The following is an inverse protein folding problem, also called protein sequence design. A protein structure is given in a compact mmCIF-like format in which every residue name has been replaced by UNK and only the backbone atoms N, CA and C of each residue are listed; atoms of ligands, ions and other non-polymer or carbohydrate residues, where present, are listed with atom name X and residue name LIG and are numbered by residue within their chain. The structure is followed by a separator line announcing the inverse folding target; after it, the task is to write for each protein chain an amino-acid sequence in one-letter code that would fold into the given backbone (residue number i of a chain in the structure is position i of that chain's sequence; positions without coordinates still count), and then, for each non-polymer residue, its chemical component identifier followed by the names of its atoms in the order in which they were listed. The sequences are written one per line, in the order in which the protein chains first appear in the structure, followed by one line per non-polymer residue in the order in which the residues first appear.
data_IF_763223765642
#
_entry.id   IF_763223765642
#
_cell.length_a   1.000
_cell.length_b   1.000
_cell.length_c   1.000
_cell.angle_alpha   90.00
_cell.angle_beta   90.00
_cell.angle_gamma   90.00
#
_symmetry.space_group_name_H-M   'P 1'
#
loop_
_entity.id
_entity.type
_entity.pdbx_description
1 polymer ?
#
# COMPACT_ATOMS: atom_id res chain seq x y z
N UNK A 1 6.48 -38.87 31.66
CA UNK A 1 5.21 -38.14 31.80
C UNK A 1 6.57 -36.77 30.13
N UNK A 2 5.10 -36.66 29.61
CA UNK A 2 5.10 -35.51 28.51
C UNK A 2 5.82 -34.07 28.53
N UNK A 3 6.84 -33.50 27.81
CA UNK A 3 7.58 -32.62 28.39
C UNK A 3 7.11 -31.44 28.21
N UNK A 4 6.70 -31.68 27.06
CA UNK A 4 6.47 -30.55 25.96
C UNK A 4 5.17 -30.32 25.74
N UNK A 5 4.60 -28.92 25.84
CA UNK A 5 3.10 -29.25 25.25
C UNK A 5 3.07 -27.92 24.46
N UNK A 6 2.10 -28.00 22.88
CA UNK A 6 2.27 -27.30 21.78
C UNK A 6 0.45 -26.10 22.60
N UNK A 7 1.20 -25.11 23.10
CA UNK A 7 -0.34 -24.45 23.74
C UNK A 7 -1.29 -23.90 22.42
N UNK A 8 -0.23 -23.08 21.25
CA UNK A 8 -0.25 -22.48 20.25
C UNK A 8 0.11 -22.77 18.79
N UNK A 9 -0.57 -22.70 17.58
CA UNK A 9 -0.11 -22.68 16.54
C UNK A 9 -0.68 -21.38 15.53
N UNK A 10 0.12 -20.17 15.27
CA UNK A 10 -0.16 -19.58 14.83
C UNK A 10 -0.01 -19.26 13.01
N UNK A 11 -0.61 -19.86 11.75
CA UNK A 11 0.01 -18.80 10.90
C UNK A 11 0.09 -17.58 10.67
N UNK A 12 1.30 -16.72 10.26
CA UNK A 12 1.50 -15.63 10.07
C UNK A 12 1.49 -15.37 8.35
N UNK A 13 1.67 -13.66 7.84
CA UNK A 13 0.94 -13.10 7.19
C UNK A 13 2.88 -13.49 6.32
N UNK A 14 3.87 -14.02 7.06
CA UNK A 14 4.93 -13.77 6.47
C UNK A 14 5.51 -15.76 5.73
N UNK A 15 5.82 -15.46 4.48
CA UNK A 15 6.42 -16.17 3.52
C UNK A 15 7.77 -15.62 3.54
N UNK A 16 8.93 -17.24 3.16
CA UNK A 16 10.10 -16.93 2.55
C UNK A 16 10.19 -17.59 1.48
N UNK A 17 11.21 -17.34 0.85
CA UNK A 17 11.79 -18.04 -0.14
C UNK A 17 13.20 -19.36 -0.18
N UNK A 18 12.69 -20.65 -0.23
CA UNK A 18 13.97 -21.63 0.09
C UNK A 18 14.34 -21.87 -1.17
N UNK A 19 15.40 -22.26 -1.46
CA UNK A 19 15.66 -22.77 -2.97
C UNK A 19 14.38 -23.26 -3.68
N UNK A 20 13.71 -22.29 -4.04
CA UNK A 20 12.73 -21.73 -5.31
C UNK A 20 11.51 -22.34 -4.64
N UNK A 21 11.51 -22.77 -3.57
CA UNK A 21 10.06 -22.84 -2.64
C UNK A 21 9.20 -21.67 -1.81
N UNK A 22 8.31 -21.68 -1.81
CA UNK A 22 7.60 -20.93 -0.02
C UNK A 22 7.57 -21.47 0.71
N UNK A 23 7.84 -21.06 1.61
CA UNK A 23 7.91 -21.20 3.51
C UNK A 23 7.04 -20.52 4.01
N UNK A 24 5.52 -21.11 4.55
CA UNK A 24 4.97 -20.01 5.10
C UNK A 24 5.37 -20.04 6.91
N UNK A 25 5.96 -18.46 7.29
CA UNK A 25 5.88 -18.50 9.16
C UNK A 25 4.98 -18.84 9.56
N UNK A 26 5.29 -20.02 10.78
CA UNK A 26 4.19 -20.48 11.83
C UNK A 26 4.59 -20.09 12.96
N UNK A 27 3.93 -19.23 13.86
CA UNK A 27 4.31 -19.18 15.17
C UNK A 27 3.98 -19.77 16.12
N UNK A 28 4.59 -20.74 16.77
CA UNK A 28 4.21 -22.16 17.71
C UNK A 28 4.96 -21.21 19.21
N UNK A 29 3.11 -21.74 20.29
CA UNK A 29 4.42 -21.40 21.47
C UNK A 29 3.77 -22.83 21.97
N UNK A 30 5.20 -22.84 23.04
CA UNK A 30 5.25 -24.37 23.43
C UNK A 30 5.50 -24.09 24.88
N UNK A 31 4.68 -24.93 25.82
CA UNK A 31 5.53 -25.00 27.42
C UNK A 31 6.50 -26.63 28.01
N UNK A 32 7.81 -26.14 27.82
CA UNK A 32 8.21 -27.12 28.41
C UNK A 32 8.81 -26.94 30.00
N UNK A 33 8.22 -28.34 30.44
CA UNK A 33 8.44 -28.56 32.03
C UNK A 33 9.65 -29.53 32.41
N UNK A 34 10.05 -29.75 31.50
CA UNK A 34 11.76 -30.37 32.06
C UNK A 34 13.02 -29.39 31.73
N UNK A 35 13.73 -30.25 30.89
CA UNK A 35 15.05 -29.41 30.77
C UNK A 35 15.32 -29.15 28.98
N UNK A 36 15.90 -27.94 29.25
CA UNK A 36 16.08 -27.67 27.89
C UNK A 36 16.03 -29.12 26.27
N UNK A 37 15.74 -29.34 25.57
CA UNK A 37 15.72 -30.14 24.85
C UNK A 37 15.72 -29.70 23.26
N UNK A 38 15.89 -30.12 22.48
CA UNK A 38 15.83 -30.45 20.46
C UNK A 38 14.44 -30.78 20.55
N UNK A 39 14.07 -30.02 19.67
CA UNK A 39 12.42 -30.26 19.47
C UNK A 39 12.23 -30.24 18.06
N UNK A 40 11.54 -30.99 17.51
CA UNK A 40 10.75 -31.45 16.06
C UNK A 40 9.25 -30.78 15.74
N UNK A 41 8.63 -30.48 15.15
CA UNK A 41 7.39 -30.40 14.71
C UNK A 41 7.43 -31.17 13.23
N UNK A 42 6.20 -32.38 13.56
CA UNK A 42 5.82 -32.74 12.26
C UNK A 42 4.18 -32.26 11.78
N UNK A 43 4.02 -31.81 10.69
CA UNK A 43 3.19 -31.43 10.02
C UNK A 43 2.17 -32.43 8.90
N UNK A 44 0.94 -32.31 9.24
CA UNK A 44 0.44 -33.70 8.53
C UNK A 44 -1.05 -32.58 7.99
N UNK A 45 -0.98 -33.18 6.72
CA UNK A 45 -1.91 -32.28 5.74
C UNK A 45 -2.51 -33.61 4.95
N UNK A 46 -3.59 -34.33 5.09
CA UNK A 46 -3.53 -35.36 4.54
C UNK A 46 -2.71 -36.32 4.32
N UNK A 47 -2.04 -37.07 3.21
CA UNK A 47 -0.81 -38.04 2.87
C UNK A 47 0.15 -37.31 3.10
N UNK A 48 0.60 -35.82 2.50
CA UNK A 48 1.68 -34.95 3.21
C UNK A 48 2.25 -34.98 4.53
N UNK A 49 3.44 -35.22 4.63
CA UNK A 49 4.01 -34.77 5.57
C UNK A 49 5.47 -34.42 5.88
N UNK A 50 5.61 -33.06 6.31
CA UNK A 50 7.21 -32.69 6.32
C UNK A 50 7.34 -32.25 7.99
N UNK A 51 8.62 -32.62 8.21
CA UNK A 51 9.41 -32.56 9.60
C UNK A 51 10.24 -31.59 9.59
N UNK A 52 10.14 -30.41 10.62
CA UNK A 52 10.56 -29.31 10.82
C UNK A 52 11.59 -29.24 12.21
N UNK A 53 12.53 -28.29 12.15
CA UNK A 53 13.51 -28.67 13.39
C UNK A 53 12.79 -27.12 13.77
N UNK A 54 12.13 -27.55 15.26
CA UNK A 54 12.38 -26.03 15.55
C UNK A 54 13.75 -25.66 16.77
N UNK A 55 14.60 -26.42 16.98
CA UNK A 55 15.67 -26.00 17.94
C UNK A 55 15.51 -26.44 19.67
N UNK A 56 16.03 -25.64 20.53
CA UNK A 56 16.63 -26.22 22.13
C UNK A 56 14.92 -25.37 22.83
N UNK A 57 13.94 -25.95 23.01
CA UNK A 57 12.75 -25.63 23.63
C UNK A 57 13.26 -25.15 25.07
N UNK A 58 13.59 -24.35 25.18
CA UNK A 58 13.91 -23.58 26.96
C UNK A 58 12.84 -24.41 27.94
N UNK A 59 13.19 -24.34 29.24
CA UNK A 59 12.50 -24.42 30.47
C UNK A 59 11.02 -23.07 30.08
N UNK A 60 9.77 -23.53 30.60
CA UNK A 60 8.76 -22.42 30.35
C UNK A 60 7.81 -22.51 29.33
N UNK A 61 7.37 -21.29 29.26
CA UNK A 61 6.37 -21.06 27.88
C UNK A 61 7.46 -20.40 27.08
N UNK A 62 7.53 -20.38 25.49
CA UNK A 62 8.21 -19.72 24.68
C UNK A 62 7.79 -19.65 23.57
N UNK A 63 7.72 -18.73 22.51
CA UNK A 63 6.95 -18.30 21.60
C UNK A 63 8.39 -18.85 20.56
N UNK A 64 7.98 -19.85 19.40
CA UNK A 64 9.12 -20.18 18.36
C UNK A 64 8.27 -19.96 16.76
N UNK A 65 9.58 -19.92 15.65
CA UNK A 65 8.81 -19.33 14.79
C UNK A 65 9.19 -21.12 13.53
N UNK A 66 8.63 -21.26 12.93
CA UNK A 66 9.06 -22.33 11.99
C UNK A 66 8.69 -21.87 10.44
N UNK A 67 9.50 -22.70 9.43
CA UNK A 67 8.84 -22.28 8.18
C UNK A 67 8.65 -23.59 7.87
N UNK A 68 6.84 -23.75 7.54
CA UNK A 68 6.13 -24.73 6.72
C UNK A 68 6.23 -24.22 5.56
N UNK A 69 6.30 -25.70 4.67
CA UNK A 69 5.69 -25.48 2.79
C UNK A 69 4.09 -24.93 2.73
N UNK A 70 4.60 -24.17 1.86
CA UNK A 70 3.02 -23.92 1.57
C UNK A 70 2.42 -24.73 1.51
N UNK A 71 0.78 -24.32 2.37
CA UNK A 71 -0.38 -24.92 2.02
C UNK A 71 -1.02 -23.90 1.80
N UNK A 72 -1.47 -24.50 0.23
CA UNK A 72 -2.80 -23.56 -0.25
C UNK A 72 -4.18 -24.20 -0.17
N UNK A 73 -4.36 -25.23 0.21
CA UNK A 73 -5.45 -25.93 0.49
C UNK A 73 -5.83 -25.65 2.20
N UNK A 74 -7.39 -25.02 2.14
CA UNK A 74 -8.59 -25.16 3.19
C UNK A 74 -8.34 -25.95 3.99
N UNK A 75 -8.26 -26.17 4.85
CA UNK A 75 -8.83 -27.80 6.08
C UNK A 75 -8.03 -28.25 7.26
N UNK A 76 -7.70 -29.01 7.83
CA UNK A 76 -7.23 -29.62 8.72
C UNK A 76 -5.85 -29.88 8.72
N UNK A 77 -5.15 -29.13 9.54
CA UNK A 77 -3.79 -29.52 9.25
C UNK A 77 -3.22 -30.16 11.05
N UNK A 78 -2.33 -31.35 11.23
CA UNK A 78 -1.80 -31.38 12.54
C UNK A 78 -0.25 -31.46 12.52
N UNK A 79 -0.26 -30.47 13.89
CA UNK A 79 0.94 -30.16 14.36
C UNK A 79 1.31 -31.36 15.41
N UNK A 80 2.45 -31.68 15.49
CA UNK A 80 3.00 -33.09 16.35
C UNK A 80 4.32 -32.48 16.85
N UNK A 81 4.39 -32.59 17.92
CA UNK A 81 5.65 -31.97 18.78
C UNK A 81 6.48 -33.12 19.02
N UNK A 82 7.92 -33.25 18.39
CA UNK A 82 8.34 -34.34 19.03
C UNK A 82 10.20 -34.36 19.55
N UNK A 83 10.35 -35.12 20.08
CA UNK A 83 11.77 -35.39 20.98
C UNK A 83 12.13 -36.52 21.25
N UNK A 84 13.22 -36.52 20.03
CA UNK A 84 14.00 -37.75 19.18
C UNK A 84 12.39 -38.12 18.36
N UNK A 85 12.14 -39.56 18.57
CA UNK A 85 11.50 -39.96 17.76
C UNK A 85 9.80 -40.08 18.41
N UNK A 86 9.89 -39.36 19.66
CA UNK A 86 8.96 -39.67 20.49
C UNK A 86 7.90 -38.37 20.58
N UNK A 87 7.01 -38.58 20.09
CA UNK A 87 5.73 -37.30 19.96
C UNK A 87 5.04 -36.95 21.68
N UNK A 88 5.23 -35.88 21.83
CA UNK A 88 5.29 -35.49 22.95
C UNK A 88 3.64 -34.69 23.41
N UNK A 89 3.37 -33.87 21.90
CA UNK A 89 1.68 -33.35 21.83
C UNK A 89 1.73 -33.27 20.46
N UNK A 90 0.68 -33.37 20.20
CA UNK A 90 -0.37 -32.45 19.47
C UNK A 90 -1.57 -32.04 18.97
N UNK A 91 -1.81 -30.57 18.12
CA UNK A 91 -2.18 -30.05 17.66
C UNK A 91 -3.09 -29.70 16.17
N UNK A 92 -4.52 -29.91 16.34
CA UNK A 92 -5.07 -29.85 15.32
C UNK A 92 -5.28 -28.10 14.71
N UNK A 93 -5.05 -27.36 14.07
CA UNK A 93 -5.71 -26.33 13.19
C UNK A 93 -6.47 -26.09 12.09
N UNK A 94 -7.55 -25.66 12.22
CA UNK A 94 -8.15 -25.61 10.40
C UNK A 94 -7.71 -24.16 9.46
N UNK A 95 -6.49 -25.02 9.17
CA UNK A 95 -5.51 -23.77 7.91
C UNK A 95 -6.19 -23.28 7.11
N UNK A 96 -6.11 -22.15 6.74
CA UNK A 96 -6.85 -20.91 6.01
C UNK A 96 -5.40 -20.53 5.21
N UNK A 97 -5.23 -20.96 3.70
CA UNK A 97 -4.03 -20.31 3.66
C UNK A 97 -4.04 -18.93 3.28
N UNK A 98 -3.01 -18.06 3.88
CA UNK A 98 -2.74 -17.14 3.75
C UNK A 98 -2.16 -16.16 2.54
N UNK A 99 -2.25 -15.27 2.12
CA UNK A 99 -2.23 -14.13 1.04
C UNK A 99 -0.89 -13.61 0.61
N UNK A 100 -0.10 -14.18 -0.37
CA UNK A 100 0.78 -13.35 -0.84
C UNK A 100 0.59 -11.69 -1.34
N UNK A 101 0.71 -10.95 -0.23
CA UNK A 101 0.57 -9.82 0.20
C UNK A 101 1.76 -8.96 -0.99
N UNK A 102 0.84 -8.33 -1.57
CA UNK A 102 1.87 -6.92 -2.44
C UNK A 102 1.28 -6.00 -1.68
N UNK A 103 2.10 -4.80 -0.96
CA UNK A 103 1.91 -3.52 -0.35
C UNK A 103 2.35 -2.68 -1.10
N UNK A 104 1.36 -2.14 -1.67
CA UNK A 104 2.02 -0.64 -3.22
C UNK A 104 2.22 0.29 -2.08
N UNK A 105 3.51 0.96 -1.91
CA UNK A 105 3.62 2.02 -0.51
C UNK A 105 3.59 3.59 -1.64
N UNK A 106 2.92 4.64 -1.76
CA UNK A 106 2.70 5.33 -2.79
C UNK A 106 3.43 6.73 -1.81
N UNK A 107 4.39 7.42 -2.22
CA UNK A 107 4.76 8.52 -1.72
C UNK A 107 4.24 9.82 -2.30
N UNK A 108 3.84 10.06 -1.63
CA UNK A 108 2.95 11.91 -1.42
C UNK A 108 2.96 12.51 -0.83
N UNK A 109 2.83 13.85 -1.36
CA UNK A 109 2.53 14.86 -0.46
C UNK A 109 1.16 15.68 -0.23
N UNK A 110 0.58 16.01 0.89
CA UNK A 110 -0.54 16.93 0.15
C UNK A 110 -0.60 18.15 0.04
N UNK A 111 -0.86 18.63 -1.09
CA UNK A 111 -0.34 19.81 -1.91
C UNK A 111 -1.52 20.75 -1.38
N UNK A 112 -1.56 21.96 -0.39
CA UNK A 112 -1.99 23.19 0.34
C UNK A 112 -0.68 24.26 -0.12
N UNK A 113 -1.19 24.63 -1.34
CA UNK A 113 -0.55 26.04 -1.87
C UNK A 113 -0.81 27.34 -0.99
N UNK A 114 -1.88 27.18 -0.30
CA UNK A 114 -2.02 28.02 1.07
C UNK A 114 -2.53 27.87 2.63
N UNK A 115 -2.09 26.98 2.91
CA UNK A 115 -2.56 26.38 4.23
C UNK A 115 -1.69 26.90 5.19
N UNK A 116 -0.39 26.02 4.96
CA UNK A 116 0.44 25.53 5.82
C UNK A 116 1.62 26.80 5.70
N UNK A 117 1.80 27.78 5.01
CA UNK A 117 2.14 29.06 4.83
C UNK A 117 1.89 30.29 3.58
N UNK A 118 2.48 31.06 3.30
CA UNK A 118 2.10 32.47 2.37
C UNK A 118 2.99 30.80 1.06
N UNK A 119 1.63 31.68 -0.13
CA UNK A 119 2.23 30.59 -1.35
C UNK A 119 3.52 30.51 -1.93
N UNK A 120 4.10 32.14 -2.08
CA UNK A 120 5.61 32.25 -2.29
C UNK A 120 6.21 31.31 -1.42
N UNK A 121 6.36 31.39 -0.27
CA UNK A 121 7.54 30.35 0.32
C UNK A 121 7.02 28.52 0.15
N UNK A 122 5.56 28.14 0.20
CA UNK A 122 5.12 27.14 -0.02
C UNK A 122 5.98 26.93 -1.41
N UNK A 123 5.80 27.72 -2.52
CA UNK A 123 6.28 27.31 -4.00
C UNK A 123 7.52 26.99 -3.39
N UNK A 124 8.68 27.96 -2.95
CA UNK A 124 9.96 27.72 -3.13
C UNK A 124 10.38 26.39 -1.92
N UNK A 125 9.44 25.59 -0.96
CA UNK A 125 9.72 24.84 -0.60
C UNK A 125 9.66 23.52 -1.26
N UNK A 126 8.09 23.58 -1.96
CA UNK A 126 8.48 22.28 -2.91
C UNK A 126 9.44 22.46 -4.27
N UNK A 127 9.76 23.57 -4.86
CA UNK A 127 11.51 23.74 -5.45
C UNK A 127 12.46 22.88 -5.12
N UNK A 128 12.29 23.03 -3.70
CA UNK A 128 13.89 22.23 -3.10
C UNK A 128 13.09 20.59 -2.66
N UNK A 129 11.73 20.61 -2.71
CA UNK A 129 11.30 19.19 -2.49
C UNK A 129 11.74 18.34 -3.74
N UNK A 130 11.74 19.02 -4.56
CA UNK A 130 12.16 18.68 -6.29
C UNK A 130 13.41 18.27 -6.18
N UNK A 131 14.24 19.29 -6.27
CA UNK A 131 15.75 18.93 -5.84
C UNK A 131 15.66 17.43 -4.83
N UNK A 132 15.40 17.11 -3.63
CA UNK A 132 15.22 16.34 -2.79
C UNK A 132 14.56 15.04 -3.66
N UNK A 133 13.60 15.34 -4.35
CA UNK A 133 13.36 14.02 -5.50
C UNK A 133 13.86 13.32 -6.37
N UNK A 134 14.30 14.28 -7.10
CA UNK A 134 15.67 13.97 -7.88
C UNK A 134 16.69 13.10 -7.36
N UNK A 135 17.27 13.59 -6.17
CA UNK A 135 18.63 13.39 -5.45
C UNK A 135 18.04 11.77 -5.27
N UNK A 136 17.02 11.59 -4.34
CA UNK A 136 17.14 10.08 -3.72
C UNK A 136 16.27 9.53 -5.58
N UNK A 137 15.94 9.99 -6.36
CA UNK A 137 15.81 8.83 -7.54
C UNK A 137 17.14 8.57 -8.44
N UNK A 138 18.32 9.52 -8.04
CA UNK A 138 19.76 8.82 -8.37
C UNK A 138 20.10 7.94 -7.44
N UNK A 139 20.14 8.29 -6.01
CA UNK A 139 20.75 7.65 -4.84
C UNK A 139 20.10 5.88 -4.93
N UNK A 140 19.09 5.97 -5.33
CA UNK A 140 18.31 4.77 -6.21
C UNK A 140 18.37 3.68 -6.95
N UNK A 141 18.98 4.30 -8.04
CA UNK A 141 18.70 3.89 -9.46
C UNK A 141 19.32 2.87 -9.90
N UNK A 142 20.37 1.91 -9.13
CA UNK A 142 20.57 0.60 -9.03
C UNK A 142 19.98 -0.28 -7.64
N UNK A 143 19.73 0.21 -7.23
CA UNK A 143 18.21 -0.51 -6.06
C UNK A 143 17.84 -1.87 -6.69
N UNK A 144 17.69 -2.78 -5.70
CA UNK A 144 15.88 -3.59 -6.66
C UNK A 144 14.70 -3.10 -7.11
N UNK A 145 14.15 -3.02 -7.86
CA UNK A 145 13.18 -2.66 -8.67
C UNK A 145 11.67 -2.09 -7.88
N UNK A 146 11.52 -2.94 -6.56
CA UNK A 146 10.18 -2.50 -5.64
C UNK A 146 10.79 -1.26 -4.71
N UNK A 147 12.11 -1.22 -4.80
CA UNK A 147 12.68 -0.65 -3.65
C UNK A 147 13.02 1.12 -3.90
N UNK A 148 13.52 1.21 -5.35
CA UNK A 148 14.25 2.51 -5.83
C UNK A 148 12.52 3.31 -5.88
N UNK A 149 13.28 4.78 -5.01
CA UNK A 149 12.51 5.49 -4.75
C UNK A 149 11.29 6.07 -5.73
N UNK A 150 10.27 6.21 -5.48
CA UNK A 150 8.81 6.84 -6.47
C UNK A 150 8.50 7.94 -5.98
N UNK A 151 7.81 8.89 -6.46
CA UNK A 151 7.16 10.20 -5.91
C UNK A 151 5.75 10.09 -7.06
N UNK A 152 4.78 10.47 -6.38
CA UNK A 152 3.56 11.26 -6.98
C UNK A 152 3.06 12.57 -6.72
N UNK A 153 3.04 13.49 -7.37
CA UNK A 153 3.10 15.00 -7.40
C UNK A 153 1.14 15.20 -7.37
N UNK A 154 0.77 15.19 -6.68
CA UNK A 154 -1.07 15.24 -6.65
C UNK A 154 -1.19 16.76 -7.42
N UNK A 155 -0.31 18.17 -7.10
CA UNK A 155 -0.86 18.91 -7.51
C UNK A 155 -0.03 19.90 -8.46
N UNK A 156 -0.42 20.14 -10.09
CA UNK A 156 0.56 20.16 -11.29
C UNK A 156 1.21 21.67 -10.66
N UNK A 157 0.64 22.80 -9.93
CA UNK A 157 0.92 23.81 -9.44
C UNK A 157 2.34 23.49 -9.68
N UNK A 158 2.98 22.93 -8.44
CA UNK A 158 4.24 22.85 -8.08
C UNK A 158 5.22 22.16 -9.07
N UNK A 159 5.31 21.79 -9.92
CA UNK A 159 5.81 21.06 -11.21
C UNK A 159 5.86 22.45 -11.69
N UNK A 160 4.76 22.89 -11.69
CA UNK A 160 5.01 24.19 -13.46
C UNK A 160 5.56 25.23 -13.11
N UNK A 161 5.96 25.30 -11.30
CA UNK A 161 6.64 26.84 -10.98
C UNK A 161 8.12 26.52 -11.06
N UNK A 162 8.48 25.06 -10.80
CA UNK A 162 9.75 24.22 -10.62
C UNK A 162 10.63 24.16 -12.21
N UNK A 163 9.59 24.44 -12.93
CA UNK A 163 9.82 23.95 -14.86
C UNK A 163 9.76 25.82 -15.15
N UNK A 164 9.29 26.12 -14.64
CA UNK A 164 9.06 28.37 -14.83
C UNK A 164 10.19 28.52 -14.58
N UNK A 165 10.82 28.21 -13.47
CA UNK A 165 12.09 29.15 -12.50
C UNK A 165 13.00 28.27 -12.63
N UNK A 166 12.90 26.37 -13.06
CA UNK A 166 14.04 26.05 -12.89
C UNK A 166 14.91 25.77 -14.25
N UNK A 167 16.93 25.47 -13.69
CA UNK A 167 17.45 25.43 -14.86
C UNK A 167 16.83 24.56 -16.01
N UNK A 168 17.33 24.43 -17.04
CA UNK A 168 16.88 23.14 -18.29
C UNK A 168 17.20 22.01 -17.65
N UNK A 169 18.82 21.30 -17.15
CA UNK A 169 19.02 20.51 -17.08
C UNK A 169 18.60 19.88 -15.99
N UNK A 170 18.21 20.39 -15.07
CA UNK A 170 16.73 19.99 -14.03
C UNK A 170 15.75 19.53 -14.41
N UNK A 171 15.28 20.42 -15.42
CA UNK A 171 14.13 20.23 -16.22
C UNK A 171 13.77 18.85 -16.99
N UNK A 172 15.30 18.72 -17.45
CA UNK A 172 15.46 17.70 -18.74
C UNK A 172 15.25 16.39 -17.78
N UNK A 173 16.31 16.38 -16.16
CA UNK A 173 16.31 15.68 -15.63
C UNK A 173 14.65 14.82 -14.54
N UNK A 174 13.73 15.76 -14.18
CA UNK A 174 12.76 15.54 -14.05
C UNK A 174 11.66 14.90 -15.08
N UNK A 175 11.82 15.59 -16.50
CA UNK A 175 11.32 14.65 -17.49
C UNK A 175 11.68 13.49 -17.46
N UNK A 176 13.11 13.41 -17.61
CA UNK A 176 13.38 11.81 -17.64
C UNK A 176 12.81 10.65 -16.65
N UNK A 177 12.95 11.28 -15.39
CA UNK A 177 12.53 10.30 -14.38
C UNK A 177 10.90 10.09 -14.25
N UNK A 178 10.29 10.85 -14.93
CA UNK A 178 8.43 11.11 -15.25
C UNK A 178 8.49 10.28 -16.16
N UNK A 179 8.96 9.93 -17.57
CA UNK A 179 9.21 9.65 -18.55
C UNK A 179 9.18 7.56 -18.18
N UNK A 180 10.27 7.71 -16.87
CA UNK A 180 10.61 5.88 -16.60
C UNK A 180 9.41 5.71 -15.53
N UNK A 181 8.45 6.60 -15.32
CA UNK A 181 7.63 6.38 -13.88
C UNK A 181 8.38 6.12 -12.35
N UNK A 182 9.07 7.03 -12.39
CA UNK A 182 9.73 7.25 -11.26
C UNK A 182 9.37 8.14 -10.44
N UNK A 183 8.57 9.52 -11.36
CA UNK A 183 8.06 10.64 -10.99
C UNK A 183 6.47 10.68 -11.35
N UNK A 184 5.49 10.41 -10.89
CA UNK A 184 4.44 10.57 -11.84
C UNK A 184 3.65 11.80 -10.81
N UNK A 185 3.02 12.92 -12.19
CA UNK A 185 2.63 14.05 -12.14
C UNK A 185 0.92 13.47 -12.26
N UNK A 186 0.12 13.72 -11.37
CA UNK A 186 -1.11 13.49 -11.31
C UNK A 186 -1.85 14.78 -11.99
N UNK A 187 -3.18 14.37 -12.36
CA UNK A 187 -3.85 15.55 -13.22
C UNK A 187 -4.39 16.54 -13.23
N UNK A 188 -4.71 16.91 -11.59
CA UNK A 188 -4.97 18.19 -11.19
C UNK A 188 -4.01 19.38 -10.81
N UNK A 189 -4.64 20.59 -11.41
CA UNK A 189 -3.45 21.22 -10.83
C UNK A 189 -3.67 21.77 -9.00
N UNK A 190 -4.49 21.59 -8.92
CA UNK A 190 -4.90 21.96 -7.24
C UNK A 190 -5.77 20.99 -6.76
N UNK A 191 -6.03 20.86 -5.48
CA UNK A 191 -7.54 19.99 -4.64
C UNK A 191 -8.59 21.32 -4.81
N UNK A 192 -9.64 21.15 -5.63
CA UNK A 192 -10.59 21.99 -6.17
C UNK A 192 -12.05 21.53 -4.78
N UNK A 193 -12.55 22.44 -4.16
CA UNK A 193 -13.95 21.98 -4.15
C UNK A 193 -14.71 21.76 -5.23
N UNK A 194 -15.21 20.39 -6.10
CA UNK A 194 -15.51 20.43 -7.40
C UNK A 194 -16.84 20.74 -7.25
N UNK A 195 -17.77 20.74 -5.83
CA UNK A 195 -19.10 20.87 -6.13
C UNK A 195 -19.28 22.42 -6.32
N UNK A 196 -18.10 23.66 -5.91
CA UNK A 196 -18.13 24.77 -6.50
C UNK A 196 -17.80 24.96 -7.86
N UNK A 197 -17.28 24.05 -8.59
CA UNK A 197 -16.96 24.26 -9.89
C UNK A 197 -17.98 23.97 -11.24
N UNK A 198 -18.02 24.46 -12.11
CA UNK A 198 -18.62 24.17 -13.29
C UNK A 198 -17.84 23.44 -14.10
N UNK A 199 -18.58 22.74 -15.02
CA UNK A 199 -17.60 21.62 -16.26
C UNK A 199 -16.60 22.21 -16.66
N UNK A 200 -16.66 23.43 -16.98
CA UNK A 200 -15.83 24.20 -17.60
C UNK A 200 -14.55 24.52 -16.95
N UNK A 201 -14.32 24.81 -15.49
CA UNK A 201 -13.42 24.75 -14.81
C UNK A 201 -13.24 23.92 -14.20
N UNK A 202 -13.30 22.28 -13.79
CA UNK A 202 -12.96 21.69 -14.08
C UNK A 202 -12.54 20.78 -15.35
N UNK A 203 -12.89 21.00 -16.47
CA UNK A 203 -11.79 20.86 -17.54
C UNK A 203 -10.26 21.81 -18.00
N UNK A 204 -10.65 22.78 -17.15
CA UNK A 204 -9.51 23.75 -17.55
C UNK A 204 -8.61 23.32 -16.23
N UNK A 205 -8.94 22.62 -14.52
CA UNK A 205 -8.02 21.96 -13.47
C UNK A 205 -7.20 21.23 -14.13
N UNK A 206 -7.40 20.46 -15.55
CA UNK A 206 -5.93 19.66 -15.70
C UNK A 206 -5.21 19.89 -16.63
N UNK A 207 -5.63 21.85 -17.43
CA UNK A 207 -5.12 22.32 -18.91
C UNK A 207 -3.50 22.22 -17.72
N UNK A 208 -3.11 22.52 -17.00
CA UNK A 208 -1.45 22.67 -16.43
C UNK A 208 -0.90 21.50 -17.02
N UNK A 209 -0.89 20.13 -16.42
CA UNK A 209 -0.72 18.95 -16.49
C UNK A 209 -0.52 18.34 -17.71
N UNK A 210 -1.82 18.44 -18.88
CA UNK A 210 -1.56 18.21 -19.77
C UNK A 210 -1.07 18.88 -20.81
N UNK A 211 -0.48 20.16 -20.20
CA UNK A 211 -0.05 21.29 -21.26
C UNK A 211 1.16 20.81 -20.98
N UNK A 212 2.16 20.17 -19.53
CA UNK A 212 3.45 19.58 -19.34
C UNK A 212 3.07 18.56 -20.56
N UNK A 213 2.11 17.56 -19.99
CA UNK A 213 2.60 16.43 -20.77
C UNK A 213 2.10 16.73 -22.32
N UNK A 214 1.98 17.04 -22.75
CA UNK A 214 2.29 17.73 -24.55
C UNK A 214 3.51 18.11 -24.70
N UNK A 215 4.16 18.75 -23.75
CA UNK A 215 5.36 19.72 -24.20
C UNK A 215 6.51 18.50 -23.68
N UNK A 216 6.53 18.07 -23.22
CA UNK A 216 7.84 17.09 -22.74
C UNK A 216 7.07 15.14 -23.00
N UNK A 217 6.32 15.16 -23.28
CA UNK A 217 5.47 13.65 -23.81
C UNK A 217 5.73 12.76 -22.40
N UNK A 218 5.41 13.54 -21.55
CA UNK A 218 4.99 12.76 -19.97
C UNK A 218 3.54 12.69 -20.28
N UNK A 219 3.34 11.07 -19.40
CA UNK A 219 2.38 10.52 -19.31
C UNK A 219 1.39 11.10 -17.99
N UNK A 220 -0.26 11.56 -18.45
CA UNK A 220 -1.21 11.93 -17.89
C UNK A 220 -2.11 10.75 -17.22
N UNK A 221 -1.97 10.26 -16.26
CA UNK A 221 -2.81 8.73 -15.98
C UNK A 221 -3.59 8.40 -14.72
N UNK A 222 -3.33 9.20 -13.86
CA UNK A 222 -3.81 9.28 -12.77
C UNK A 222 -4.45 10.44 -12.47
N UNK A 223 -5.21 10.57 -11.48
CA UNK A 223 -5.81 11.90 -10.50
C UNK A 223 -5.46 11.71 -8.82
N UNK A 224 -5.03 12.18 -8.34
CA UNK A 224 -5.01 12.42 -6.41
C UNK A 224 -5.93 13.67 -6.20
N UNK A 225 -6.93 13.40 -5.14
CA UNK A 225 -7.77 14.40 -4.22
C UNK A 225 -7.84 14.32 -3.14
N UNK A 226 -6.93 14.81 -2.06
CA UNK A 226 -7.52 14.09 -0.66
C UNK A 226 -7.70 15.86 -0.06
N UNK A 227 -8.61 15.31 0.59
CA UNK A 227 -8.99 16.67 2.25
C UNK A 227 -10.02 17.16 1.64
N UNK A 228 -10.52 17.05 0.68
CA UNK A 228 -12.26 17.34 0.04
C UNK A 228 -13.23 17.24 0.45
N UNK A 229 -14.13 18.00 1.08
CA UNK A 229 -15.12 16.90 1.84
C UNK A 229 -16.21 15.87 0.72
N UNK A 230 -16.22 16.00 -0.48
CA UNK A 230 -16.83 15.38 -1.79
C UNK A 230 -16.31 15.83 -2.90
N UNK A 231 -16.81 14.32 -3.86
CA UNK A 231 -16.65 14.98 -5.41
C UNK A 231 -17.77 14.82 -6.32
N UNK A 232 -17.65 16.08 -6.88
CA UNK A 232 -18.65 15.86 -7.90
C UNK A 232 -18.69 15.41 -9.15
N UNK A 233 -20.26 14.48 -9.11
CA UNK A 233 -20.18 13.48 -10.48
C UNK A 233 -19.96 13.91 -11.49
N UNK A 234 -19.88 15.04 -12.06
CA UNK A 234 -19.38 15.35 -13.62
C UNK A 234 -17.97 14.97 -13.55
N UNK A 235 -17.28 14.78 -12.17
CA UNK A 235 -15.83 14.73 -12.59
C UNK A 235 -15.30 13.42 -13.54
N UNK A 236 -16.48 12.58 -13.06
CA UNK A 236 -16.00 11.22 -13.80
C UNK A 236 -16.11 11.33 -15.14
N UNK A 237 -16.68 11.45 -15.83
CA UNK A 237 -16.97 12.33 -16.90
C UNK A 237 -15.36 13.20 -17.75
N UNK A 238 -15.19 14.16 -16.79
CA UNK A 238 -14.60 14.58 -17.03
C UNK A 238 -13.17 14.51 -17.01
N UNK A 239 -12.70 13.28 -16.08
CA UNK A 239 -11.60 12.53 -16.25
C UNK A 239 -11.59 11.25 -16.98
N UNK A 240 -13.01 10.88 -17.15
CA UNK A 240 -12.36 10.04 -18.64
C UNK A 240 -12.23 10.37 -19.78
N UNK A 241 -13.15 11.80 -19.77
CA UNK A 241 -13.01 12.21 -21.52
C UNK A 241 -11.76 13.12 -21.66
N UNK A 242 -11.02 12.78 -20.70
CA UNK A 242 -9.60 13.22 -20.63
C UNK A 242 -8.51 12.55 -20.84
N UNK A 243 -8.64 11.19 -20.92
CA UNK A 243 -7.89 9.98 -21.08
C UNK A 243 -7.47 9.58 -19.60
N UNK A 244 -7.93 10.26 -18.62
CA UNK A 244 -7.26 9.88 -16.99
C UNK A 244 -8.24 9.08 -16.93
N UNK A 245 -7.22 7.65 -16.32
CA UNK A 245 -7.70 6.38 -16.38
C UNK A 245 -8.32 6.37 -14.16
N UNK A 246 -7.38 6.70 -13.87
CA UNK A 246 -7.08 6.38 -12.77
C UNK A 246 -7.43 7.53 -11.74
N UNK A 247 -8.51 7.68 -10.25
CA UNK A 247 -8.17 8.46 -9.41
C UNK A 247 -8.26 7.76 -7.72
N UNK A 248 -6.97 8.10 -7.51
CA UNK A 248 -7.63 8.15 -6.09
C UNK A 248 -7.86 9.27 -5.27
N UNK A 249 -8.54 8.41 -3.77
CA UNK A 249 -9.20 9.83 -3.43
C UNK A 249 -9.25 9.55 -1.63
N UNK A 250 -8.91 10.37 -1.22
CA UNK A 250 -8.49 10.30 0.51
C UNK A 250 -9.81 11.40 1.25
N UNK A 251 -11.15 11.30 1.25
CA UNK A 251 -12.00 12.12 1.29
C UNK A 251 -12.43 11.77 3.02
N UNK A 252 -12.39 12.72 3.98
CA UNK A 252 -12.33 12.96 4.74
C UNK A 252 -13.68 12.35 5.58
N UNK A 253 -13.57 11.86 6.73
CA UNK A 253 -15.02 11.39 7.50
C UNK A 253 -14.60 12.34 8.72
N UNK A 254 -14.06 13.30 9.30
CA UNK A 254 -13.87 13.94 10.19
C UNK A 254 -14.95 15.17 10.29
N UNK A 255 -15.50 15.30 9.27
CA UNK A 255 -16.22 16.29 9.39
C UNK A 255 -17.94 15.93 9.92
N UNK A 256 -17.75 14.53 11.24
CA UNK A 256 -18.76 14.68 11.59
C UNK A 256 -18.76 14.99 12.71
N UNK A 257 -17.87 16.53 13.20
CA UNK A 257 -18.19 17.14 14.21
C UNK A 257 -19.37 17.41 15.34
N UNK A 258 -19.63 16.07 15.86
CA UNK A 258 -20.94 15.68 16.58
C UNK A 258 -22.28 16.21 15.91
N UNK A 259 -22.44 16.19 14.10
CA UNK A 259 -23.30 16.10 13.92
C UNK A 259 -23.08 14.91 12.42
N UNK A 260 -24.58 14.90 12.30
CA UNK A 260 -24.68 13.48 11.63
C UNK A 260 -24.89 14.20 10.15
N UNK A 261 -23.96 14.21 9.46
CA UNK A 261 -23.63 14.33 7.98
C UNK A 261 -23.85 13.23 7.12
N UNK A 262 -24.31 13.52 6.05
CA UNK A 262 -24.80 12.11 4.88
C UNK A 262 -23.17 12.15 4.19
N UNK A 263 -22.78 10.96 4.33
CA UNK A 263 -21.51 10.30 3.93
C UNK A 263 -21.74 10.30 2.20
N UNK A 264 -20.85 10.21 1.70
CA UNK A 264 -20.13 10.59 0.16
C UNK A 264 -20.72 9.67 -0.67
N UNK A 265 -21.50 8.64 -0.26
CA UNK A 265 -22.08 7.38 -0.77
C UNK A 265 -21.94 6.39 0.53
N UNK A 266 -23.58 5.77 -0.05
CA UNK A 266 -24.12 4.23 0.61
C UNK A 266 -23.01 3.00 0.37
N UNK A 267 -23.01 2.99 1.78
CA UNK A 267 -21.39 1.86 1.68
C UNK A 267 -22.08 0.41 1.59
N UNK A 268 -23.50 -0.05 1.27
CA UNK A 268 -23.89 -1.37 0.98
C UNK A 268 -24.24 -1.21 -0.60
N UNK A 269 -23.92 -0.01 -0.87
CA UNK A 269 -24.44 -0.13 -3.03
C UNK A 269 -22.76 0.46 -3.09
N UNK A 270 -21.65 0.56 -2.25
CA UNK A 270 -20.17 1.47 -2.71
C UNK A 270 -19.14 0.73 -2.07
N UNK A 271 -18.73 0.59 -1.12
CA UNK A 271 -17.89 0.08 -0.58
C UNK A 271 -17.88 0.16 1.26
N UNK A 272 -17.38 -0.25 2.27
CA UNK A 272 -17.46 0.24 3.36
C UNK A 272 -16.44 1.07 3.99
N UNK A 273 -16.65 1.96 5.05
CA UNK A 273 -15.72 3.29 5.04
C UNK A 273 -14.68 3.11 5.84
N UNK A 274 -14.64 1.69 6.47
CA UNK A 274 -13.72 1.37 7.31
C UNK A 274 -12.47 0.55 6.90
N UNK A 275 -12.89 0.53 5.33
CA UNK A 275 -12.01 -0.56 4.35
C UNK A 275 -11.11 0.29 3.25
N UNK A 276 -10.02 0.29 3.26
CA UNK A 276 -9.49 0.69 1.44
C UNK A 276 -10.48 -0.17 0.50
N UNK A 277 -10.74 0.66 -0.66
CA UNK A 277 -11.61 -0.60 -1.63
C UNK A 277 -11.59 0.38 -3.27
N UNK A 278 -11.68 -0.47 -4.10
CA UNK A 278 -11.82 -0.21 -5.40
C UNK A 278 -13.36 -0.17 -5.95
N UNK A 279 -13.74 0.89 -6.79
CA UNK A 279 -14.73 0.37 -7.99
C UNK A 279 -14.75 1.45 -9.52
N UNK A 280 -15.37 0.74 -10.24
CA UNK A 280 -15.31 1.66 -11.52
C UNK A 280 -16.67 2.68 -11.20
N UNK A 281 -16.22 4.02 -11.03
CA UNK A 281 -17.00 5.54 -10.81
C UNK A 281 -17.41 5.66 -12.51
N UNK A 282 -19.05 5.40 -12.77
CA UNK A 282 -19.15 5.92 -14.30
C UNK A 282 -19.92 7.32 -14.42
N UNK A 283 -19.46 7.68 -15.07
CA UNK A 283 -19.57 9.61 -15.08
C UNK A 283 -21.53 9.27 -15.80
N UNK A 284 -22.00 10.65 -16.16
CA UNK A 284 -23.40 11.00 -16.53
C UNK A 284 -23.22 10.70 -18.04
N UNK A 285 -21.99 10.46 -18.50
CA UNK A 285 -21.78 10.19 -20.49
C UNK A 285 -21.42 8.96 -20.48
N UNK A 286 -21.22 7.76 -19.48
CA UNK A 286 -21.09 6.09 -19.22
C UNK A 286 -19.39 6.39 -19.37
N UNK A 287 -18.64 7.42 -19.32
CA UNK A 287 -17.37 7.28 -19.18
C UNK A 287 -16.75 7.09 -17.79
N UNK A 288 -15.96 6.48 -17.51
CA UNK A 288 -15.37 5.46 -17.00
C UNK A 288 -14.22 5.76 -15.83
N UNK A 289 -13.61 6.19 -14.47
CA UNK A 289 -12.10 6.10 -13.92
C UNK A 289 -12.40 4.76 -12.96
N UNK A 290 -10.93 4.70 -12.98
CA UNK A 290 -11.43 3.43 -11.84
C UNK A 290 -10.86 4.17 -10.43
N UNK A 291 -11.67 4.19 -9.85
CA UNK A 291 -11.36 4.96 -7.98
C UNK A 291 -10.73 3.53 -7.50
N UNK A 292 -9.89 4.28 -6.36
CA UNK A 292 -9.46 3.88 -5.34
C UNK A 292 -10.31 5.28 -4.17
N UNK A 293 -10.41 4.18 -2.92
CA UNK A 293 -11.37 4.84 -1.64
C UNK A 293 -10.24 4.41 -0.73
N UNK A 294 -9.16 5.44 -0.48
CA UNK A 294 -8.28 5.83 1.27
C UNK A 294 -9.17 5.88 2.16
N UNK A 295 -9.40 5.24 3.38
CA UNK A 295 -9.76 5.85 4.62
C UNK A 295 -9.19 7.03 5.26
N UNK A 296 -9.82 8.07 5.80
CA UNK A 296 -8.93 9.56 5.61
C UNK A 296 -8.31 9.10 7.23
N UNK A 297 -6.54 8.94 7.46
CA UNK A 297 -5.83 9.05 8.35
C UNK A 297 -5.77 7.29 8.29
N UNK A 298 -6.64 6.69 8.00
CA UNK A 298 -6.82 4.73 8.03
C UNK A 298 -5.77 4.02 7.27
N UNK A 299 -5.22 4.77 5.74
CA UNK A 299 -4.70 4.30 4.94
C UNK A 299 -3.04 5.13 4.77
N UNK A 300 -2.97 6.16 5.76
CA UNK A 300 -1.74 6.52 5.71
C UNK A 300 -0.93 5.61 6.76
N UNK A 301 0.50 5.30 6.29
CA UNK A 301 1.37 4.43 6.79
C UNK A 301 3.02 4.86 6.83
N UNK A 302 3.67 5.05 7.72
CA UNK A 302 4.44 6.25 7.79
C UNK A 302 5.81 5.51 8.65
N UNK A 303 5.88 4.35 8.59
CA UNK A 303 6.38 3.74 9.68
C UNK A 303 8.27 4.66 9.96
N UNK A 304 9.11 4.76 11.14
CA UNK A 304 10.03 5.43 11.20
C UNK A 304 11.46 4.19 10.65
N UNK A 305 11.29 3.20 10.99
CA UNK A 305 12.41 2.40 10.79
C UNK A 305 11.80 1.27 10.28
N UNK A 306 12.80 -0.03 10.06
CA UNK A 306 12.07 -1.43 9.81
C UNK A 306 11.53 -2.43 10.85
N UNK A 307 12.02 -1.86 11.71
CA UNK A 307 11.29 -2.33 13.15
C UNK A 307 9.82 -1.97 13.65
N UNK A 308 9.98 -0.76 13.41
CA UNK A 308 7.83 -0.18 13.28
C UNK A 308 7.25 -0.59 12.32
N UNK A 309 8.04 -1.24 11.43
CA UNK A 309 7.48 -1.39 9.74
C UNK A 309 6.82 -3.01 10.16
N UNK A 310 7.54 -3.49 11.39
CA UNK A 310 7.67 -5.57 11.38
C UNK A 310 6.54 -5.35 12.34
N UNK A 311 6.46 -4.44 13.28
CA UNK A 311 5.56 -4.80 14.42
C UNK A 311 4.07 -3.98 13.73
N UNK A 312 3.71 -3.79 12.96
CA UNK A 312 2.93 -3.00 12.91
C UNK A 312 1.88 -3.68 11.14
N UNK A 313 2.67 -3.81 10.23
CA UNK A 313 2.56 -4.50 9.16
C UNK A 313 1.04 -5.72 9.20
N UNK A 314 1.89 -6.58 10.47
CA UNK A 314 1.33 -8.00 9.98
C UNK A 314 0.11 -7.59 10.73
N UNK A 315 -0.33 -6.80 11.59
CA UNK A 315 -1.61 -6.47 12.32
C UNK A 315 -2.90 -5.83 11.55
N UNK A 316 -2.00 -4.94 10.28
CA UNK A 316 -3.03 -4.37 9.49
C UNK A 316 -3.14 -4.78 8.45
N UNK A 317 -2.80 -6.02 7.76
CA UNK A 317 -2.90 -6.94 6.98
C UNK A 317 -3.68 -7.71 7.39
N UNK A 318 -3.69 -8.73 8.84
CA UNK A 318 -4.98 -9.41 9.41
C UNK A 318 -5.97 -8.57 9.66
N UNK A 319 -5.89 -7.68 10.03
CA UNK A 319 -7.15 -6.86 10.13
C UNK A 319 -8.05 -6.53 8.88
N UNK A 320 -7.39 -6.54 7.64
CA UNK A 320 -7.94 -6.41 6.26
C UNK A 320 -8.25 -7.58 5.97
N UNK A 321 -7.84 -8.54 6.27
CA UNK A 321 -8.15 -10.23 6.34
C UNK A 321 -9.52 -10.57 6.88
N UNK A 322 -9.87 -9.88 7.76
CA UNK A 322 -10.68 -10.51 8.98
C UNK A 322 -11.88 -9.43 8.60
N UNK A 323 -12.12 -8.43 8.38
CA UNK A 323 -12.70 -7.40 7.31
C UNK A 323 -13.69 -7.57 6.26
N UNK A 324 -12.73 -9.00 5.41
CA UNK A 324 -13.01 -9.58 4.53
C UNK A 324 -12.75 -8.70 3.37
N UNK A 325 -11.65 -7.92 3.34
CA UNK A 325 -11.09 -6.87 2.27
C UNK A 325 -10.87 -8.37 0.66
N UNK A 326 -11.01 -7.86 -0.19
CA UNK A 326 -10.74 -8.49 -1.07
C UNK A 326 -9.95 -9.00 -2.17
N UNK A 327 -8.70 -8.39 -2.01
CA UNK A 327 -7.32 -8.25 -2.68
C UNK A 327 -6.62 -8.79 -2.21
N UNK A 328 -5.61 -9.12 -3.01
CA UNK A 328 -4.06 -9.65 -2.42
C UNK A 328 -2.98 -8.46 -2.65
N UNK A 329 -3.84 -7.16 -3.44
CA UNK A 329 -2.80 -5.73 -3.33
C UNK A 329 -3.42 -4.78 -2.65
N UNK A 330 -2.62 -4.34 -2.13
CA UNK A 330 -3.16 -3.05 -0.91
C UNK A 330 -2.22 -1.97 -1.27
N UNK A 331 -2.59 -0.60 -1.00
CA UNK A 331 -2.13 0.78 -1.12
C UNK A 331 -2.14 1.61 -0.22
N UNK A 332 -1.14 1.96 0.51
CA UNK A 332 -0.69 2.85 1.90
C UNK A 332 -0.39 4.24 0.99
N UNK A 333 -0.73 5.34 2.09
CA UNK A 333 -0.03 6.49 1.64
C UNK A 333 1.04 6.76 2.43
N UNK A 334 2.35 7.56 1.89
CA UNK A 334 3.45 7.48 3.11
C UNK A 334 3.87 8.80 2.21
N UNK A 335 3.71 9.62 3.46
CA UNK A 335 4.19 11.15 3.75
C UNK A 335 5.21 11.16 4.64
N UNK A 336 6.51 11.84 4.33
CA UNK A 336 7.88 12.00 4.61
C UNK A 336 7.98 12.74 6.62
N UNK A 337 6.71 13.36 6.72
CA UNK A 337 6.56 14.02 8.18
C UNK A 337 5.13 14.27 8.00
N UNK A 338 4.67 14.32 9.39
CA UNK A 338 3.36 14.32 9.38
C UNK A 338 2.79 15.74 9.85
N UNK A 339 2.66 16.15 7.87
CA UNK A 339 2.28 17.84 7.76
C UNK A 339 1.71 17.85 6.55
N UNK A 340 0.99 18.57 6.27
CA UNK A 340 0.38 18.99 4.85
C UNK A 340 1.66 19.32 4.27
N UNK A 341 1.69 19.49 3.02
CA UNK A 341 3.22 20.07 2.00
C UNK A 341 4.61 19.21 3.00
N UNK A 342 4.13 18.10 2.80
CA UNK A 342 5.31 16.95 3.83
C UNK A 342 6.16 17.20 2.94
N UNK A 343 7.59 17.05 3.54
CA UNK A 343 8.59 16.49 2.17
C UNK A 343 8.99 15.31 2.41
N UNK A 344 9.58 15.10 0.60
CA UNK A 344 9.91 13.64 0.31
C UNK A 344 10.82 13.16 1.03
N UNK A 345 11.19 11.67 1.29
CA UNK A 345 11.52 10.64 2.36
C UNK A 345 12.30 9.19 1.73
N UNK A 346 13.26 9.27 1.18
CA UNK A 346 13.87 8.36 0.76
C UNK A 346 13.55 6.78 1.98
N UNK A 347 13.41 7.08 3.07
CA UNK A 347 13.29 6.25 4.11
C UNK A 347 12.26 4.68 3.95
N UNK A 348 11.48 4.95 3.12
CA UNK A 348 10.72 3.94 2.57
C UNK A 348 11.01 2.99 1.63
N UNK A 349 11.66 3.95 0.66
CA UNK A 349 12.58 2.75 0.05
C UNK A 349 14.05 1.94 0.68
N UNK A 350 14.25 2.86 1.74
CA UNK A 350 15.22 1.70 3.11
C UNK A 350 14.84 0.48 3.29
N UNK A 351 13.57 1.22 3.71
CA UNK A 351 12.69 -0.18 4.65
C UNK A 351 12.08 -1.12 3.56
N UNK A 352 11.76 -0.44 2.35
CA UNK A 352 11.33 -1.89 1.48
C UNK A 352 12.43 -2.57 1.22
N UNK A 353 13.45 -2.14 1.07
CA UNK A 353 15.21 -2.79 0.56
C UNK A 353 15.21 -4.18 1.53
N UNK A 354 15.30 -3.48 2.49
CA UNK A 354 15.54 -4.56 3.62
C UNK A 354 14.75 -5.54 3.91
N UNK A 355 13.36 -5.07 4.11
CA UNK A 355 12.57 -6.20 4.17
C UNK A 355 12.41 -7.68 3.28
N UNK A 356 12.13 -6.33 1.79
CA UNK A 356 12.31 -7.39 0.52
C UNK A 356 13.54 -8.48 0.72
N UNK A 357 14.70 -8.44 1.42
CA UNK A 357 15.52 -9.30 1.72
C UNK A 357 15.56 -10.51 2.17
N UNK A 358 14.52 -10.17 3.38
CA UNK A 358 14.25 -11.07 4.56
C UNK A 358 12.98 -11.90 4.32
N UNK A 359 11.98 -11.54 3.47
CA UNK A 359 10.78 -12.03 3.41
C UNK A 359 10.48 -12.02 2.12
N UNK A 360 9.60 -13.14 1.31
CA UNK A 360 9.04 -13.65 -0.28
C UNK A 360 7.68 -12.73 -0.03
N UNK A 361 6.79 -12.59 1.30
CA UNK A 361 5.67 -12.11 1.00
C UNK A 361 5.73 -11.17 2.85
N UNK A 362 4.69 -10.37 3.03
CA UNK A 362 4.27 -9.58 2.51
C UNK A 362 5.24 -8.48 1.59
N UNK A 363 5.11 -8.55 -0.22
CA UNK A 363 6.28 -8.32 -0.65
C UNK A 363 5.89 -6.05 -0.72
N UNK A 364 7.09 -5.76 -0.04
CA UNK A 364 6.74 -4.22 -0.12
C UNK A 364 7.30 -3.65 -1.54
N UNK A 365 6.15 -2.44 -2.01
CA UNK A 365 6.51 -2.26 -3.55
C UNK A 365 6.45 -0.99 -3.43
N UNK A 366 8.28 -0.27 -3.38
CA UNK A 366 7.82 1.60 -3.27
C UNK A 366 7.33 2.11 -4.73
N UNK A 367 6.00 2.88 -5.16
CA UNK A 367 5.56 2.76 -6.10
C UNK A 367 4.70 4.18 -6.52
N UNK A 368 4.20 4.14 -7.62
CA UNK A 368 3.09 5.21 -8.24
C UNK A 368 1.96 5.23 -8.19
N UNK A 369 1.18 6.01 -8.16
CA UNK A 369 -0.61 5.97 -8.35
C UNK A 369 -0.76 4.79 -9.83
N UNK A 370 -0.34 5.37 -10.17
CA UNK A 370 -0.50 4.32 -12.20
C UNK A 370 -0.32 2.89 -12.11
N UNK A 371 0.86 2.75 -11.28
CA UNK A 371 1.65 1.21 -10.86
C UNK A 371 0.71 0.51 -9.83
N UNK A 372 0.23 1.43 -9.15
CA UNK A 372 -0.60 0.50 -8.13
C UNK A 372 -1.98 0.18 -8.92
N UNK A 373 -2.57 0.49 -9.43
CA UNK A 373 -4.13 0.62 -10.76
C UNK A 373 -3.98 -0.02 -11.57
N UNK A 374 -2.68 -0.01 -11.78
CA UNK A 374 -2.56 -1.07 -13.28
C UNK A 374 -2.31 -2.76 -12.59
N UNK A 375 -1.66 -2.38 -11.57
CA UNK A 375 -1.66 -4.14 -10.91
C UNK A 375 -3.20 -4.41 -10.53
N UNK A 376 -3.76 -3.28 -9.91
CA UNK A 376 -4.93 -4.03 -9.46
C UNK A 376 -5.89 -3.96 -10.64
N UNK A 377 -6.07 -3.10 -11.47
CA UNK A 377 -6.88 -3.88 -12.72
C UNK A 377 -6.73 -4.98 -13.55
N UNK A 378 -5.56 -5.09 -13.59
CA UNK A 378 -5.31 -6.31 -14.36
C UNK A 378 -5.48 -7.75 -13.57
N UNK A 379 -5.45 -7.66 -12.16
CA UNK A 379 -5.80 -8.76 -11.19
C UNK A 379 -7.56 -8.69 -11.17
N UNK A 380 -7.74 -7.60 -10.87
CA UNK A 380 -9.63 -7.45 -10.44
C UNK A 380 -10.39 -6.55 -11.67
N UNK A 381 -10.32 -5.51 -11.92
CA UNK A 381 -10.48 -4.84 -12.94
C UNK A 381 -12.10 -5.34 -13.28
N UNK A 382 -12.13 -6.33 -13.73
CA UNK A 382 -13.84 -7.10 -14.43
C UNK A 382 -14.25 -7.10 -13.38
N UNK A 383 -13.85 -7.80 -12.26
CA UNK A 383 -14.57 -7.94 -10.95
C UNK A 383 -15.42 -6.76 -10.27
N UNK A 384 -14.53 -5.50 -10.48
CA UNK A 384 -14.65 -4.03 -9.63
C UNK A 384 -16.47 -4.45 -10.22
N UNK A 385 -17.25 -3.55 -9.55
CA UNK A 385 -18.55 -3.13 -9.29
C UNK A 385 -18.53 -1.67 -9.74
N UNK A 386 -19.44 -1.54 -10.82
CA UNK A 386 -19.60 0.16 -11.59
C UNK A 386 -20.79 0.93 -10.72
N UNK A 387 -20.08 2.39 -10.09
CA UNK A 387 -21.13 2.41 -9.15
C UNK A 387 -21.42 4.16 -10.24
N UNK A 388 -23.03 4.91 -9.90
CA UNK A 388 -23.29 5.84 -10.94
C UNK A 388 -23.81 6.69 -9.71
N UNK A 389 -23.21 8.03 -9.99
CA UNK A 389 -23.58 8.80 -8.69
C UNK A 389 -22.78 9.71 -8.01
#
# INVERSE_FOLDING_TARGET
MDMLHLKDVRPTVFFVSREGRLDQIVEITVENRGKPVEARVKILKGARASEIPVGPIKPGEGRYQIAVPEIGEEGPVEFALLVGDKVQDRRSITWRPKRHWEVYLVHISHHDLGYTDLPRDVLREHDGFMDEILRFCEETEDWPEEAKFRYTIEGSWSVLHFVEEGSEDLVEKLVRYMKQGRIELTAFFGNETTELCGHEELIRLLYPSFGLGRRYGIPIRSAEVDDIPGLSWGLATVLAGAGVRYLAAGIPDYFRWKKKVHFIWDESEVLPRDLPGAFWWEGPDGGKVLFWYCPFGGSGWSPLDYEQAFRELPGMLEALEEKGYPFEVVRFRFIGGHRDNSPPDVRLSQIAKEWNRRWAYPRLIVSTNSQFFERLEKGHGKALRTFRG
#
